data_IF_462982680197
#
_entry.id   IF_462982680197
#
_cell.length_a   1.000
_cell.length_b   1.000
_cell.length_c   1.000
_cell.angle_alpha   90.00
_cell.angle_beta   90.00
_cell.angle_gamma   90.00
#
_symmetry.space_group_name_H-M   'P 1'
#
loop_
_entity.id
_entity.type
_entity.pdbx_description
1 polymer ?
#
# COMPACT_ATOMS: atom_id res chain seq x y z
N UNK A 1 35.01 -91.81 -32.15
CA UNK A 1 35.75 -91.28 -32.96
C UNK A 1 34.94 -89.94 -33.35
N UNK A 2 35.45 -88.56 -33.00
CA UNK A 2 34.13 -87.62 -33.30
C UNK A 2 34.67 -86.17 -32.35
N UNK A 3 35.72 -85.59 -32.74
CA UNK A 3 36.49 -84.04 -32.17
C UNK A 3 35.29 -83.07 -32.40
N UNK A 4 35.11 -82.40 -31.48
CA UNK A 4 34.59 -81.37 -31.63
C UNK A 4 34.95 -79.83 -30.81
N UNK A 5 35.36 -78.81 -31.70
CA UNK A 5 35.99 -77.88 -31.63
C UNK A 5 35.12 -76.83 -30.51
N UNK A 6 35.80 -75.95 -29.68
CA UNK A 6 35.53 -75.19 -29.04
C UNK A 6 35.14 -73.87 -29.56
N UNK A 7 34.10 -73.41 -30.01
CA UNK A 7 33.65 -71.75 -30.64
C UNK A 7 33.88 -70.54 -29.84
N UNK A 8 35.16 -70.17 -29.57
CA UNK A 8 34.94 -68.87 -28.58
C UNK A 8 33.59 -67.75 -29.16
N UNK A 9 32.85 -67.91 -28.08
CA UNK A 9 31.62 -66.33 -28.35
C UNK A 9 32.75 -65.02 -27.66
N UNK A 10 33.04 -64.51 -28.49
CA UNK A 10 33.43 -63.19 -28.36
C UNK A 10 31.89 -62.00 -27.95
N UNK A 11 31.77 -61.42 -26.56
CA UNK A 11 30.68 -60.42 -26.54
C UNK A 11 31.19 -59.37 -26.22
N UNK A 12 30.36 -58.77 -27.48
CA UNK A 12 31.08 -57.15 -27.27
C UNK A 12 29.84 -56.50 -26.89
N UNK A 13 30.49 -56.09 -25.32
CA UNK A 13 29.39 -55.29 -24.54
C UNK A 13 29.61 -53.88 -24.86
N UNK A 14 28.50 -53.46 -25.92
CA UNK A 14 28.02 -51.83 -26.20
C UNK A 14 27.72 -51.19 -25.13
N UNK A 15 28.44 -50.57 -24.35
CA UNK A 15 28.52 -49.61 -23.31
C UNK A 15 27.60 -48.62 -24.18
N UNK A 16 26.14 -48.21 -23.79
CA UNK A 16 25.59 -47.29 -23.80
C UNK A 16 25.39 -46.60 -22.99
N UNK A 17 26.12 -45.40 -23.48
CA UNK A 17 26.14 -44.60 -22.03
C UNK A 17 24.70 -43.65 -22.42
N UNK A 18 23.91 -44.14 -21.69
CA UNK A 18 22.32 -43.22 -21.39
C UNK A 18 22.98 -42.30 -20.38
N UNK A 19 22.84 -41.45 -21.27
CA UNK A 19 23.10 -39.81 -20.37
C UNK A 19 22.25 -39.19 -20.06
N UNK A 20 21.76 -39.11 -18.52
CA UNK A 20 20.53 -38.71 -17.67
C UNK A 20 20.45 -37.53 -18.39
N UNK A 21 18.91 -37.39 -18.59
CA UNK A 21 18.02 -35.74 -19.20
C UNK A 21 18.56 -34.64 -17.71
N UNK A 22 19.08 -35.10 -16.98
CA UNK A 22 19.11 -34.15 -15.61
C UNK A 22 21.13 -33.96 -16.18
N UNK A 23 22.33 -34.44 -16.63
CA UNK A 23 23.11 -34.66 -16.81
C UNK A 23 23.20 -33.18 -18.46
N UNK A 24 22.19 -33.54 -19.42
CA UNK A 24 22.09 -33.01 -20.15
C UNK A 24 21.64 -31.32 -20.30
N UNK A 25 20.45 -31.44 -19.09
CA UNK A 25 20.24 -29.90 -18.87
C UNK A 25 21.20 -29.15 -17.77
N UNK A 26 21.83 -29.91 -17.24
CA UNK A 26 23.21 -29.03 -16.52
C UNK A 26 23.96 -28.75 -17.14
N UNK A 27 24.60 -29.51 -18.66
CA UNK A 27 25.58 -29.18 -19.57
C UNK A 27 25.04 -28.07 -20.47
N UNK A 28 23.65 -27.76 -20.65
CA UNK A 28 22.96 -26.55 -21.46
C UNK A 28 23.00 -25.22 -20.31
N UNK A 29 22.57 -25.56 -19.08
CA UNK A 29 22.53 -24.55 -18.54
C UNK A 29 24.22 -23.65 -18.05
N UNK A 30 24.97 -24.98 -18.14
CA UNK A 30 26.41 -24.03 -17.80
C UNK A 30 27.13 -23.71 -19.51
N UNK A 31 26.78 -23.74 -20.29
CA UNK A 31 26.96 -23.47 -21.40
C UNK A 31 26.44 -21.77 -21.70
N UNK A 32 25.11 -21.61 -21.16
CA UNK A 32 24.66 -20.12 -21.47
C UNK A 32 25.27 -19.10 -20.57
N UNK A 33 25.53 -20.17 -19.20
CA UNK A 33 26.66 -18.71 -17.97
C UNK A 33 27.55 -18.77 -19.38
N UNK A 34 28.65 -19.65 -19.89
CA UNK A 34 29.58 -19.72 -20.33
C UNK A 34 29.40 -18.39 -21.62
N UNK A 35 28.16 -18.45 -22.17
CA UNK A 35 27.48 -18.11 -23.48
C UNK A 35 27.80 -16.41 -23.11
N UNK A 36 27.34 -15.80 -22.07
CA UNK A 36 27.78 -14.32 -21.46
C UNK A 36 29.00 -13.99 -21.70
N UNK A 37 30.22 -14.35 -21.50
CA UNK A 37 31.19 -14.29 -22.24
C UNK A 37 31.81 -14.35 -23.67
N UNK A 38 31.00 -14.54 -24.30
CA UNK A 38 31.28 -14.68 -25.85
C UNK A 38 31.42 -13.21 -26.66
N UNK A 39 32.22 -13.80 -27.43
CA UNK A 39 32.32 -12.39 -28.07
C UNK A 39 31.28 -11.70 -29.02
N UNK A 40 30.94 -12.54 -29.12
CA UNK A 40 29.19 -11.95 -30.39
C UNK A 40 28.11 -11.45 -28.92
N UNK A 41 27.47 -10.43 -29.89
CA UNK A 41 26.44 -9.61 -28.60
C UNK A 41 25.31 -10.69 -28.97
N UNK A 42 24.71 -10.96 -29.71
CA UNK A 42 23.56 -11.28 -29.89
C UNK A 42 23.70 -12.91 -29.10
N UNK A 43 24.99 -13.63 -29.10
CA UNK A 43 24.41 -14.72 -28.39
C UNK A 43 24.99 -14.41 -27.04
N UNK A 44 25.74 -13.60 -25.84
CA UNK A 44 25.21 -13.17 -24.96
C UNK A 44 23.75 -12.25 -24.68
N UNK A 45 22.99 -11.49 -25.48
CA UNK A 45 21.85 -11.19 -25.05
C UNK A 45 21.16 -12.94 -25.32
N UNK A 46 20.91 -13.56 -25.72
CA UNK A 46 20.37 -14.66 -25.74
C UNK A 46 20.87 -16.04 -24.73
N UNK A 47 21.91 -16.01 -24.04
CA UNK A 47 22.16 -16.31 -23.15
C UNK A 47 21.24 -15.92 -22.14
N UNK A 48 21.32 -14.53 -22.09
CA UNK A 48 20.62 -13.87 -20.47
C UNK A 48 19.44 -13.75 -20.58
N UNK A 49 18.71 -13.95 -21.67
CA UNK A 49 17.64 -14.52 -22.06
C UNK A 49 17.07 -16.05 -21.23
N UNK A 50 17.99 -16.91 -21.75
CA UNK A 50 17.59 -18.39 -21.43
C UNK A 50 18.12 -18.62 -20.11
N UNK A 51 18.83 -17.84 -19.11
CA UNK A 51 19.39 -17.90 -18.05
C UNK A 51 18.02 -17.45 -17.30
N UNK A 52 17.43 -15.78 -17.78
CA UNK A 52 15.85 -15.71 -16.75
C UNK A 52 14.71 -16.74 -17.36
N UNK A 53 14.48 -16.93 -18.18
CA UNK A 53 14.19 -18.16 -18.13
C UNK A 53 14.03 -19.36 -17.79
N UNK A 54 14.96 -19.82 -17.37
CA UNK A 54 15.09 -21.27 -16.59
C UNK A 54 15.03 -20.94 -15.03
N UNK A 55 14.50 -19.74 -15.05
CA UNK A 55 14.18 -19.25 -12.75
C UNK A 55 14.85 -20.25 -12.22
N UNK A 56 16.39 -20.94 -12.33
CA UNK A 56 17.16 -20.97 -11.67
C UNK A 56 18.39 -19.66 -11.02
N UNK A 57 17.67 -19.99 -9.51
CA UNK A 57 18.60 -19.13 -8.67
C UNK A 57 20.21 -18.55 -9.15
N UNK A 58 20.58 -19.94 -9.30
CA UNK A 58 22.34 -20.00 -9.81
C UNK A 58 22.64 -18.88 -11.02
N UNK A 59 21.55 -18.91 -11.67
CA UNK A 59 22.03 -17.89 -12.96
C UNK A 59 21.81 -16.35 -12.27
N UNK A 60 21.54 -15.37 -10.76
CA UNK A 60 21.53 -14.37 -10.97
C UNK A 60 22.80 -13.75 -10.81
N UNK A 61 23.92 -14.65 -9.96
CA UNK A 61 25.46 -13.89 -9.78
C UNK A 61 25.88 -13.42 -11.38
N UNK A 62 25.60 -14.11 -12.43
CA UNK A 62 25.72 -14.17 -13.98
C UNK A 62 25.08 -13.54 -14.52
N UNK A 63 23.80 -13.49 -14.30
CA UNK A 63 23.16 -11.82 -15.22
C UNK A 63 23.91 -10.67 -14.02
N UNK A 64 23.76 -10.99 -12.46
CA UNK A 64 24.45 -9.51 -12.27
C UNK A 64 25.68 -8.77 -12.86
N UNK A 65 26.17 -10.04 -12.98
CA UNK A 65 27.48 -9.81 -14.41
C UNK A 65 27.65 -8.95 -15.14
N UNK A 66 26.73 -9.36 -15.93
CA UNK A 66 26.09 -9.14 -17.65
C UNK A 66 25.45 -7.58 -17.37
N UNK A 67 24.65 -7.29 -16.12
CA UNK A 67 24.81 -5.89 -16.31
C UNK A 67 25.79 -4.85 -16.78
N UNK A 68 26.92 -5.07 -16.54
CA UNK A 68 27.86 -4.54 -16.76
C UNK A 68 28.48 -4.56 -17.88
N UNK A 69 27.53 -4.98 -18.74
CA UNK A 69 27.99 -5.59 -20.15
C UNK A 69 28.44 -3.97 -21.18
N UNK A 70 29.15 -3.80 -22.20
CA UNK A 70 29.28 -2.75 -22.98
C UNK A 70 28.28 -3.01 -23.72
N UNK A 71 27.57 -3.39 -24.04
CA UNK A 71 26.52 -3.41 -25.09
C UNK A 71 24.76 -3.57 -24.63
N UNK A 72 24.29 -2.42 -25.28
CA UNK A 72 22.80 -2.06 -24.56
C UNK A 72 21.84 -3.16 -24.20
N UNK A 73 22.35 -3.92 -25.53
CA UNK A 73 21.48 -4.89 -26.24
C UNK A 73 21.62 -6.05 -24.85
N UNK A 74 22.13 -6.13 -24.46
CA UNK A 74 22.62 -7.28 -23.46
C UNK A 74 22.39 -7.01 -21.94
N UNK A 75 22.35 -5.70 -21.59
CA UNK A 75 22.00 -5.05 -20.55
C UNK A 75 20.75 -4.81 -19.91
N UNK A 76 20.05 -4.42 -21.54
CA UNK A 76 18.55 -4.66 -21.20
C UNK A 76 18.41 -5.91 -21.29
N UNK A 77 18.44 -6.82 -21.95
CA UNK A 77 17.86 -8.35 -21.83
C UNK A 77 18.03 -8.67 -19.93
N UNK A 78 19.10 -8.66 -20.13
CA UNK A 78 19.72 -8.89 -18.48
C UNK A 78 18.51 -8.39 -17.59
N UNK A 79 18.36 -7.43 -17.69
CA UNK A 79 17.41 -6.65 -16.38
C UNK A 79 16.12 -6.98 -16.30
N UNK A 80 15.35 -7.39 -17.81
CA UNK A 80 14.81 -8.19 -17.85
C UNK A 80 14.49 -9.36 -17.25
N UNK A 81 16.08 -10.32 -17.22
CA UNK A 81 16.18 -11.46 -16.77
C UNK A 81 16.09 -11.31 -15.14
N UNK A 82 16.91 -10.47 -14.66
CA UNK A 82 17.10 -10.22 -13.04
C UNK A 82 15.59 -10.17 -12.76
N UNK A 83 15.17 -9.02 -13.50
CA UNK A 83 13.49 -8.61 -12.51
C UNK A 83 12.68 -9.94 -12.50
N UNK A 84 12.67 -11.11 -13.52
CA UNK A 84 11.91 -11.92 -13.27
C UNK A 84 11.92 -12.72 -12.23
N UNK A 85 13.20 -12.66 -11.63
CA UNK A 85 13.35 -13.62 -10.08
C UNK A 85 12.61 -13.56 -9.24
N UNK A 86 12.55 -12.18 -9.03
CA UNK A 86 11.51 -11.84 -7.71
C UNK A 86 12.00 -12.08 -6.18
N UNK A 87 13.12 -12.63 -6.32
CA UNK A 87 14.01 -13.09 -5.26
C UNK A 87 14.91 -11.93 -4.76
N UNK A 88 15.33 -11.37 -3.71
CA UNK A 88 16.02 -10.66 -2.88
C UNK A 88 17.49 -10.96 -3.51
N UNK A 89 18.28 -12.16 -4.03
CA UNK A 89 19.18 -12.41 -4.33
C UNK A 89 19.61 -11.58 -5.45
N UNK A 90 18.43 -10.94 -6.79
CA UNK A 90 18.45 -10.23 -7.95
C UNK A 90 18.79 -8.83 -7.38
N UNK A 91 18.74 -8.08 -6.28
CA UNK A 91 18.67 -7.32 -5.95
C UNK A 91 19.89 -6.45 -6.25
N UNK A 92 20.99 -6.97 -6.04
CA UNK A 92 22.43 -6.41 -6.59
C UNK A 92 22.81 -6.57 -8.11
N UNK A 93 21.69 -6.83 -8.69
CA UNK A 93 21.81 -6.74 -10.10
C UNK A 93 21.01 -5.74 -10.41
N UNK A 94 19.83 -5.75 -9.86
CA UNK A 94 18.70 -4.09 -9.73
C UNK A 94 20.01 -2.86 -9.77
N UNK A 95 20.57 -3.04 -8.39
CA UNK A 95 21.29 -1.84 -7.88
C UNK A 95 22.28 -1.62 -8.52
N UNK A 96 22.85 -2.26 -10.08
CA UNK A 96 23.46 -1.93 -11.01
C UNK A 96 23.03 -1.46 -11.95
N UNK A 97 22.05 -1.50 -12.53
CA UNK A 97 20.51 -1.27 -13.11
C UNK A 97 19.94 -0.08 -13.03
N UNK A 98 19.95 0.35 -11.70
CA UNK A 98 19.60 1.71 -11.44
C UNK A 98 20.45 2.87 -11.75
N UNK A 99 22.21 2.53 -11.98
CA UNK A 99 23.25 3.42 -12.33
C UNK A 99 23.28 3.59 -13.84
N UNK A 100 22.74 2.62 -14.55
CA UNK A 100 22.76 2.66 -16.24
C UNK A 100 22.42 3.86 -16.68
N UNK A 101 23.64 3.89 -17.76
CA UNK A 101 23.11 5.12 -18.73
C UNK A 101 21.57 5.27 -19.59
N UNK A 102 20.97 4.03 -19.33
CA UNK A 102 19.72 4.28 -20.41
C UNK A 102 18.62 4.11 -19.14
N UNK A 103 17.83 5.06 -19.58
CA UNK A 103 16.99 5.27 -19.03
C UNK A 103 16.37 3.98 -18.73
N UNK A 104 15.71 2.90 -19.69
CA UNK A 104 14.94 2.20 -19.62
C UNK A 104 15.59 1.23 -18.97
N UNK A 105 16.51 0.94 -18.27
CA UNK A 105 17.30 0.06 -17.71
C UNK A 105 16.85 0.41 -16.65
N UNK A 106 17.13 1.77 -16.05
CA UNK A 106 16.97 2.47 -14.58
C UNK A 106 15.55 2.10 -14.28
N UNK A 107 14.92 2.42 -15.34
CA UNK A 107 13.46 2.05 -15.05
C UNK A 107 12.49 0.57 -14.87
N UNK A 108 13.02 -0.35 -15.70
CA UNK A 108 13.03 -1.83 -15.28
C UNK A 108 13.52 -2.14 -13.86
N UNK A 109 14.93 -1.49 -13.42
CA UNK A 109 15.32 -1.95 -12.66
C UNK A 109 14.76 -1.82 -11.18
N UNK A 110 13.80 -0.21 -11.13
CA UNK A 110 13.20 -0.06 -10.12
C UNK A 110 11.99 -0.52 -10.26
N UNK A 111 11.42 -1.28 -10.72
CA UNK A 111 10.02 -2.19 -11.07
C UNK A 111 10.59 -3.09 -10.51
N UNK A 112 11.59 -4.09 -10.72
CA UNK A 112 12.13 -5.12 -10.60
C UNK A 112 12.68 -5.24 -8.65
N UNK A 113 13.27 -4.31 -8.32
CA UNK A 113 13.15 -3.73 -6.76
C UNK A 113 11.90 -3.86 -6.30
N UNK A 114 10.88 -3.08 -6.70
CA UNK A 114 9.39 -2.77 -6.20
C UNK A 114 9.05 -4.34 -6.25
N UNK A 115 8.83 -5.14 -7.13
CA UNK A 115 7.98 -6.58 -7.21
C UNK A 115 8.99 -7.59 -6.28
N UNK A 116 10.23 -7.30 -6.14
CA UNK A 116 10.53 -8.01 -4.93
C UNK A 116 9.71 -8.07 -3.50
N UNK A 117 9.36 -6.36 -3.34
CA UNK A 117 8.65 -6.16 -1.91
C UNK A 117 7.26 -6.38 -2.18
N UNK A 118 6.40 -6.24 -2.98
CA UNK A 118 5.22 -6.39 -3.36
C UNK A 118 4.49 -7.94 -3.97
N UNK A 119 5.30 -8.08 -4.48
CA UNK A 119 5.19 -9.55 -5.53
C UNK A 119 4.85 -9.15 -6.66
N UNK A 120 5.06 -9.68 -8.23
CA UNK A 120 5.02 -9.72 -9.27
C UNK A 120 3.39 -9.53 -9.79
N UNK A 121 3.62 -8.45 -10.48
CA UNK A 121 2.39 -7.47 -11.73
C UNK A 121 1.66 -6.89 -10.31
N UNK A 122 2.12 -6.69 -9.49
CA UNK A 122 1.58 -5.92 -8.38
C UNK A 122 2.73 -4.05 -8.17
N UNK A 123 3.74 -4.02 -8.68
CA UNK A 123 4.62 -3.08 -8.95
C UNK A 123 3.56 -1.43 -9.77
N UNK A 124 3.04 -1.71 -10.59
CA UNK A 124 2.01 -1.00 -11.87
C UNK A 124 0.42 -0.40 -10.84
N UNK A 125 0.31 -1.08 -9.70
CA UNK A 125 -1.03 -0.72 -9.33
C UNK A 125 -1.60 0.16 -8.29
N UNK A 126 -0.95 1.68 -8.97
CA UNK A 126 -1.13 2.83 -8.30
C UNK A 126 -0.54 3.89 -9.26
N UNK A 127 -1.60 4.59 -9.68
CA UNK A 127 -1.22 6.42 -10.02
C UNK A 127 -0.82 6.95 -8.59
N UNK A 128 -0.45 8.21 -8.46
CA UNK A 128 -0.02 9.11 -8.18
C UNK A 128 -1.31 10.09 -6.50
N UNK A 129 -2.95 9.11 -7.02
CA UNK A 129 -3.78 9.34 -6.35
C UNK A 129 -4.20 8.35 -5.42
N UNK A 130 -3.27 6.90 -5.56
CA UNK A 130 -4.11 5.96 -4.98
C UNK A 130 -4.11 6.24 -3.06
N UNK A 131 -3.45 6.76 -3.02
CA UNK A 131 -3.44 6.93 -0.99
C UNK A 131 -4.74 8.11 -1.02
N UNK A 132 -5.04 8.98 -1.74
CA UNK A 132 -6.10 10.08 -1.43
C UNK A 132 -7.07 9.57 -2.19
N UNK A 133 -7.71 8.67 -2.35
CA UNK A 133 -9.24 8.29 -2.94
C UNK A 133 -9.75 7.43 -2.06
N UNK A 134 -8.69 7.55 -0.65
CA UNK A 134 -9.16 6.63 0.26
C UNK A 134 -9.23 4.92 0.24
N UNK A 135 -9.45 4.38 1.17
CA UNK A 135 -8.89 3.18 1.99
C UNK A 135 -9.27 1.49 0.16
N UNK A 136 -10.11 2.37 -0.23
CA UNK A 136 -10.80 1.76 -1.52
C UNK A 136 -9.57 1.38 -2.49
N UNK A 137 -8.28 1.93 -2.99
CA UNK A 137 -7.51 1.81 -3.65
C UNK A 137 -6.63 1.44 -3.09
N UNK A 138 -5.79 -0.11 -3.43
CA UNK A 138 -5.03 -0.99 -3.20
C UNK A 138 -3.75 -0.24 -2.85
N UNK A 139 -3.07 0.19 -1.79
CA UNK A 139 -1.69 -0.14 -2.12
C UNK A 139 -1.36 -1.27 -2.03
N UNK A 140 -0.32 -1.53 -2.87
CA UNK A 140 0.62 -2.76 -3.23
C UNK A 140 0.87 -2.61 -1.50
N UNK A 141 0.47 -4.29 -1.10
CA UNK A 141 1.17 -4.70 0.12
C UNK A 141 2.34 -5.25 -0.19
N UNK A 142 3.28 -4.53 1.14
CA UNK A 142 4.66 -5.27 1.29
C UNK A 142 4.61 -6.78 1.80
N UNK A 143 5.59 -7.55 1.22
CA UNK A 143 5.59 -8.22 1.93
C UNK A 143 6.58 -8.51 3.08
N UNK A 144 5.77 -8.52 4.45
CA UNK A 144 6.76 -7.87 5.74
C UNK A 144 7.42 -8.80 6.29
N UNK A 145 8.14 -10.17 5.35
CA UNK A 145 8.66 -10.62 5.61
C UNK A 145 10.47 -10.25 5.08
N UNK A 146 10.74 -9.42 4.08
CA UNK A 146 11.79 -8.59 3.19
C UNK A 146 12.31 -7.23 4.02
N UNK A 147 12.91 -7.51 4.95
CA UNK A 147 13.33 -5.74 5.12
C UNK A 147 13.81 -5.10 4.38
N UNK A 148 13.72 -3.71 3.92
CA UNK A 148 14.11 -3.02 3.10
C UNK A 148 15.24 -2.31 3.51
N UNK A 149 16.15 -2.81 2.47
CA UNK A 149 17.58 -2.20 2.48
C UNK A 149 17.99 -0.65 2.95
N UNK A 150 18.36 -0.14 3.42
CA UNK A 150 19.47 1.07 3.43
C UNK A 150 19.97 1.05 1.45
N UNK A 151 20.59 0.25 1.43
CA UNK A 151 21.39 0.64 -0.22
C UNK A 151 20.30 0.66 -0.71
N UNK A 152 19.32 -0.09 -0.90
CA UNK A 152 18.16 -0.04 -1.42
C UNK A 152 17.55 1.75 -1.91
N UNK A 153 17.20 1.89 -0.25
CA UNK A 153 16.81 3.01 -0.13
C UNK A 153 17.37 4.55 -0.84
N UNK A 154 19.12 4.85 -0.61
CA UNK A 154 19.88 5.59 -1.25
C UNK A 154 19.67 5.30 -2.73
N UNK A 155 19.89 4.13 -2.91
CA UNK A 155 20.23 4.29 -4.18
C UNK A 155 18.41 4.57 -5.03
N UNK A 156 17.43 4.19 -4.48
CA UNK A 156 16.09 5.20 -5.11
C UNK A 156 16.51 6.35 -5.03
N UNK A 157 16.46 7.19 -3.59
CA UNK A 157 17.13 8.86 -3.36
C UNK A 157 17.76 8.97 -4.78
N UNK A 158 19.12 8.34 -5.06
CA UNK A 158 19.76 8.67 -6.02
C UNK A 158 19.46 8.91 -7.34
N UNK A 159 17.64 8.55 -7.61
CA UNK A 159 16.65 8.58 -9.06
C UNK A 159 16.17 9.59 -8.67
N UNK A 160 15.80 10.15 -7.35
CA UNK A 160 14.76 11.31 -7.27
C UNK A 160 15.18 12.92 -7.82
N UNK A 161 16.91 12.58 -8.19
CA UNK A 161 17.42 13.66 -8.80
C UNK A 161 18.11 13.25 -10.35
N UNK A 162 17.59 12.17 -10.52
CA UNK A 162 17.16 11.74 -12.19
C UNK A 162 16.92 12.77 -13.19
N UNK A 163 17.28 12.70 -14.05
CA UNK A 163 17.72 13.95 -15.41
C UNK A 163 15.85 13.49 -16.40
N UNK A 164 15.34 12.68 -15.86
CA UNK A 164 14.48 12.04 -16.43
C UNK A 164 13.18 12.41 -15.60
N UNK A 165 12.19 12.95 -15.86
CA UNK A 165 11.35 13.26 -14.94
C UNK A 165 10.55 11.81 -14.66
N UNK A 166 10.10 10.75 -15.16
CA UNK A 166 9.46 9.98 -15.71
C UNK A 166 10.10 8.65 -14.20
N UNK A 167 11.54 9.08 -14.19
CA UNK A 167 12.14 8.39 -13.40
C UNK A 167 12.24 8.88 -12.00
N UNK A 168 12.37 9.90 -12.11
CA UNK A 168 12.43 10.87 -10.16
C UNK A 168 11.13 10.75 -10.16
N UNK A 169 9.67 10.26 -10.50
CA UNK A 169 8.33 10.22 -10.47
C UNK A 169 8.51 8.92 -9.91
N UNK A 170 8.97 7.89 -10.49
CA UNK A 170 8.98 6.05 -10.11
C UNK A 170 10.03 6.15 -9.03
N UNK A 171 10.88 6.71 -8.51
CA UNK A 171 11.73 6.84 -7.14
C UNK A 171 10.74 7.12 -6.00
N UNK A 172 10.05 8.03 -6.44
CA UNK A 172 9.05 9.28 -5.20
C UNK A 172 7.75 7.63 -4.77
N UNK A 173 7.33 7.78 -6.08
CA UNK A 173 6.14 6.15 -6.04
C UNK A 173 6.85 5.00 -5.11
N UNK A 174 7.56 4.63 -5.90
CA UNK A 174 8.47 3.28 -5.09
C UNK A 174 8.81 3.39 -3.41
N UNK A 175 10.05 4.59 -3.59
CA UNK A 175 10.24 4.75 -2.03
C UNK A 175 8.45 5.45 -0.79
N UNK A 176 7.73 5.80 -1.44
CA UNK A 176 6.18 6.19 -0.66
C UNK A 176 5.48 4.67 -0.44
N UNK A 177 5.62 3.56 -1.54
CA UNK A 177 5.46 1.88 -1.57
C UNK A 177 6.40 1.54 -0.41
N UNK A 178 7.22 1.29 -0.62
CA UNK A 178 8.30 1.00 0.64
C UNK A 178 8.45 1.40 1.93
N UNK A 179 7.74 2.09 1.94
CA UNK A 179 7.32 3.36 3.28
C UNK A 179 8.52 3.50 3.89
N UNK A 180 10.16 3.81 3.18
CA UNK A 180 11.25 4.22 3.35
C UNK A 180 11.33 5.26 4.50
N UNK A 181 11.27 5.42 5.58
CA UNK A 181 11.53 6.73 6.50
C UNK A 181 12.78 7.28 6.22
N UNK A 182 13.98 6.58 5.93
CA UNK A 182 15.18 7.44 5.66
C UNK A 182 15.02 8.49 4.70
N UNK A 183 13.91 8.46 3.67
CA UNK A 183 13.92 8.94 1.90
C UNK A 183 13.27 10.05 2.70
N UNK A 184 12.43 10.82 3.90
CA UNK A 184 11.93 11.98 4.17
C UNK A 184 12.45 13.17 3.39
N UNK A 185 14.03 13.36 3.89
CA UNK A 185 14.65 14.27 3.51
C UNK A 185 14.61 14.90 1.91
N UNK A 186 14.78 13.62 1.39
CA UNK A 186 14.82 13.61 0.28
C UNK A 186 13.14 13.74 -0.85
N UNK A 187 12.59 13.15 -0.48
CA UNK A 187 11.01 13.50 -0.67
C UNK A 187 10.19 14.52 -0.89
N UNK A 188 11.05 14.87 0.80
CA UNK A 188 10.78 16.98 0.98
C UNK A 188 11.42 17.88 0.14
N UNK A 189 12.42 17.65 -0.04
CA UNK A 189 13.08 18.15 -1.57
C UNK A 189 12.08 18.34 -2.78
N UNK A 190 11.87 16.80 -3.32
CA UNK A 190 10.78 16.70 -4.13
C UNK A 190 9.27 17.41 -3.97
N UNK A 191 9.15 17.93 -3.32
CA UNK A 191 8.17 18.93 -3.04
C UNK A 191 7.89 19.88 -3.99
N UNK A 192 9.16 20.45 -4.40
CA UNK A 192 9.42 21.72 -4.98
C UNK A 192 10.03 21.03 -6.38
N UNK A 193 9.76 19.91 -6.67
CA UNK A 193 10.14 19.85 -8.19
C UNK A 193 9.37 20.67 -9.55
N UNK A 194 9.94 20.98 -10.58
CA UNK A 194 9.69 21.60 -11.37
C UNK A 194 8.26 20.81 -11.93
N UNK A 195 8.16 19.04 -12.11
CA UNK A 195 7.37 18.49 -12.46
C UNK A 195 6.03 18.69 -11.45
N UNK A 196 4.65 18.60 -11.95
CA UNK A 196 3.50 18.65 -11.01
C UNK A 196 3.40 17.47 -10.74
N UNK A 197 3.64 16.49 -11.56
CA UNK A 197 3.42 14.97 -11.29
C UNK A 197 4.46 14.52 -9.99
N UNK A 198 5.80 14.80 -9.85
CA UNK A 198 6.53 14.52 -8.79
C UNK A 198 6.63 15.19 -8.15
N UNK A 199 5.95 16.23 -7.23
CA UNK A 199 5.42 16.81 -6.08
C UNK A 199 4.41 16.16 -5.79
N UNK A 200 3.41 15.98 -6.85
CA UNK A 200 2.13 15.15 -6.17
C UNK A 200 2.38 13.67 -5.92
N UNK A 201 3.61 12.76 -6.29
CA UNK A 201 3.92 12.05 -5.64
C UNK A 201 4.49 11.77 -4.33
N UNK A 202 5.59 12.61 -4.64
CA UNK A 202 5.95 13.06 -3.64
C UNK A 202 5.04 13.32 -2.12
N UNK A 203 4.52 14.05 -2.13
CA UNK A 203 3.09 14.32 -1.33
C UNK A 203 3.02 12.80 -0.54
N UNK A 204 2.29 12.21 -1.67
CA UNK A 204 1.54 10.59 -1.84
C UNK A 204 2.79 9.60 -1.07
N UNK A 205 4.09 9.45 -1.65
CA UNK A 205 5.13 9.13 -0.76
C UNK A 205 5.15 9.37 1.23
N UNK A 206 5.26 10.63 1.02
CA UNK A 206 5.21 11.10 2.70
C UNK A 206 4.28 10.62 3.38
N UNK A 207 2.88 11.05 2.93
CA UNK A 207 1.71 10.64 3.44
C UNK A 207 2.17 9.29 3.62
N UNK A 208 2.10 8.21 2.56
CA UNK A 208 2.44 6.57 3.09
C UNK A 208 3.41 6.23 3.97
N UNK A 209 4.55 6.83 4.08
CA UNK A 209 5.33 7.04 5.17
C UNK A 209 5.26 7.33 6.48
N UNK A 210 4.05 8.33 6.50
CA UNK A 210 3.36 8.47 7.42
C UNK A 210 3.97 8.58 9.03
N UNK A 211 5.10 8.95 8.98
CA UNK A 211 5.75 9.58 10.36
C UNK A 211 6.00 11.21 10.59
N UNK A 212 5.71 11.89 11.50
CA UNK A 212 6.26 13.31 11.93
C UNK A 212 7.28 13.89 11.74
N UNK A 213 8.40 13.68 10.64
CA UNK A 213 9.16 14.35 9.95
C UNK A 213 8.75 14.23 8.35
N UNK A 214 7.63 13.26 8.13
CA UNK A 214 6.46 13.34 6.84
C UNK A 214 5.79 14.49 7.18
N UNK A 215 4.86 14.04 7.89
CA UNK A 215 4.35 15.18 8.42
C UNK A 215 4.76 16.43 8.48
N UNK A 216 6.02 16.45 9.19
CA UNK A 216 6.79 18.12 8.79
C UNK A 216 6.36 18.55 7.92
N UNK A 217 7.82 17.62 6.80
CA UNK A 217 7.97 18.02 5.50
C UNK A 217 6.58 18.65 5.07
N UNK A 218 5.62 17.92 5.02
CA UNK A 218 4.19 18.47 4.36
C UNK A 218 3.76 19.76 5.10
N UNK A 219 3.50 19.74 5.85
CA UNK A 219 3.12 20.76 6.95
C UNK A 219 4.16 22.24 6.16
N UNK A 220 5.35 22.43 6.37
CA UNK A 220 6.20 23.32 5.51
C UNK A 220 6.41 23.40 4.24
N UNK A 221 5.70 22.48 3.15
CA UNK A 221 5.08 23.02 2.03
C UNK A 221 3.77 23.71 1.62
N UNK A 222 3.19 23.59 2.75
CA UNK A 222 1.91 24.96 2.72
C UNK A 222 2.42 26.05 2.10
N UNK A 223 3.32 26.44 2.81
CA UNK A 223 3.55 27.92 3.09
C UNK A 223 3.98 28.19 1.44
N UNK A 224 4.55 27.65 0.62
CA UNK A 224 5.36 27.59 -0.82
C UNK A 224 4.30 27.16 -1.37
N UNK A 225 2.81 26.39 -1.44
CA UNK A 225 2.53 26.09 -2.26
C UNK A 225 1.26 27.21 -2.26
N UNK A 226 1.34 27.95 -2.38
CA UNK A 226 -0.21 28.74 -1.98
C UNK A 226 -0.53 29.37 -3.63
N UNK A 227 0.43 29.01 -4.68
CA UNK A 227 0.13 29.50 -5.86
C UNK A 227 -0.57 28.39 -6.89
N UNK A 228 -0.21 26.63 -6.44
CA UNK A 228 -0.65 26.09 -6.65
C UNK A 228 -2.09 25.40 -6.01
N UNK A 229 -3.61 25.33 -6.41
CA UNK A 229 -4.45 24.87 -5.32
C UNK A 229 -5.00 23.51 -5.53
N UNK A 230 -4.09 22.76 -6.60
CA UNK A 230 -4.21 21.32 -6.54
C UNK A 230 -3.16 20.76 -5.99
N UNK A 231 -2.16 21.18 -5.67
CA UNK A 231 -1.18 20.73 -4.85
C UNK A 231 -1.23 21.27 -3.56
N UNK A 232 -1.44 22.61 -2.76
CA UNK A 232 -2.08 22.89 -2.03
C UNK A 232 -3.03 21.52 -1.30
N UNK A 233 -4.29 21.62 -2.24
CA UNK A 233 -5.19 20.27 -1.93
C UNK A 233 -4.60 18.98 -1.45
N UNK A 234 -3.56 18.46 -2.42
CA UNK A 234 -3.61 17.40 -1.80
C UNK A 234 -2.58 17.58 -0.66
N UNK A 235 -1.64 18.33 -0.29
CA UNK A 235 -0.78 18.48 1.14
C UNK A 235 -2.12 18.39 2.19
N UNK A 236 -3.11 19.20 2.05
CA UNK A 236 -4.19 19.05 2.94
C UNK A 236 -4.46 17.77 3.33
N UNK A 237 -5.45 17.06 2.18
CA UNK A 237 -5.73 15.83 2.39
C UNK A 237 -4.62 14.88 2.95
N UNK A 238 -3.60 14.88 2.51
CA UNK A 238 -2.60 14.41 3.24
C UNK A 238 -2.49 14.30 4.60
N UNK A 239 -2.23 15.42 5.03
CA UNK A 239 -2.18 16.19 6.38
C UNK A 239 -3.15 15.27 7.34
N UNK A 240 -4.36 15.53 6.80
CA UNK A 240 -5.41 15.16 7.17
C UNK A 240 -5.55 13.50 7.30
N UNK A 241 -5.02 12.96 6.52
CA UNK A 241 -5.20 11.30 6.30
C UNK A 241 -4.19 10.76 7.87
N UNK A 242 -3.38 11.31 7.53
CA UNK A 242 -2.13 11.29 8.25
C UNK A 242 -2.26 11.42 10.35
N UNK A 243 -3.35 12.23 10.19
CA UNK A 243 -3.85 12.98 11.18
C UNK A 243 -2.91 14.15 12.12
N UNK A 244 -1.99 14.58 11.22
CA UNK A 244 -0.87 15.09 11.86
C UNK A 244 -1.10 16.50 12.43
N UNK A 245 -1.75 16.24 13.64
CA UNK A 245 -2.22 17.37 14.76
C UNK A 245 -1.14 18.75 14.26
N UNK A 246 0.28 18.67 14.20
CA UNK A 246 0.90 19.70 14.20
C UNK A 246 0.29 20.75 13.34
N UNK A 247 -0.32 20.69 12.20
CA UNK A 247 -0.53 20.99 11.30
C UNK A 247 -1.55 22.08 11.06
N UNK A 248 -2.24 22.10 12.14
CA UNK A 248 -4.04 22.14 12.39
C UNK A 248 -3.99 23.88 12.41
N UNK A 249 -2.78 24.66 13.18
CA UNK A 249 -3.00 25.90 12.94
C UNK A 249 -2.76 26.45 11.73
N UNK A 250 -2.21 25.86 10.58
CA UNK A 250 -2.12 26.29 9.06
C UNK A 250 -3.52 25.56 8.23
N UNK A 251 -4.15 24.92 8.92
CA UNK A 251 -4.74 24.36 8.24
C UNK A 251 -6.27 25.06 8.14
N UNK A 252 -6.30 25.65 9.49
CA UNK A 252 -7.45 26.35 10.05
C UNK A 252 -7.20 28.03 9.23
N UNK A 253 -5.96 28.21 8.89
CA UNK A 253 -5.74 29.53 7.99
C UNK A 253 -5.93 28.80 6.71
N UNK A 254 -5.80 27.82 6.12
CA UNK A 254 -6.07 27.34 4.68
C UNK A 254 -7.77 27.22 4.45
N UNK A 255 -8.53 27.18 5.65
CA UNK A 255 -9.79 26.89 5.83
C UNK A 255 -10.54 28.58 5.91
N UNK A 256 -10.33 29.50 6.28
CA UNK A 256 -10.56 30.66 6.77
C UNK A 256 -10.18 31.89 5.84
N UNK A 257 -8.78 31.49 5.08
CA UNK A 257 -8.45 32.33 3.70
C UNK A 257 -9.17 31.84 2.37
N UNK A 258 -9.97 30.83 2.89
CA UNK A 258 -10.40 29.96 2.06
C UNK A 258 -9.62 30.05 0.77
N UNK A 259 -8.47 29.89 0.65
CA UNK A 259 -7.33 30.13 -0.75
C UNK A 259 -7.82 29.19 -1.56
N UNK A 260 -7.51 29.45 -3.02
CA UNK A 260 -8.15 28.59 -3.93
C UNK A 260 -9.71 27.32 -3.72
N UNK A 261 -10.68 28.01 -2.89
CA UNK A 261 -11.67 27.16 -2.48
C UNK A 261 -11.57 26.40 -1.91
N UNK A 262 -10.30 26.15 -1.37
CA UNK A 262 -9.96 24.74 -0.37
C UNK A 262 -10.65 24.75 1.15
N UNK A 263 -11.46 25.31 1.65
CA UNK A 263 -12.04 25.83 2.82
C UNK A 263 -12.82 24.12 3.11
N UNK A 264 -13.60 23.81 2.14
CA UNK A 264 -13.97 22.16 2.24
C UNK A 264 -12.92 21.01 2.73
N UNK A 265 -11.64 21.33 2.22
CA UNK A 265 -10.88 20.28 2.16
C UNK A 265 -10.36 20.44 3.81
N UNK A 266 -9.89 21.95 3.90
CA UNK A 266 -9.31 22.53 4.96
C UNK A 266 -10.08 21.47 6.01
N UNK A 267 -11.58 21.85 6.36
CA UNK A 267 -12.75 21.69 7.33
C UNK A 267 -12.69 19.56 7.39
N UNK A 268 -12.34 19.15 6.15
CA UNK A 268 -12.41 18.19 5.94
C UNK A 268 -11.49 17.26 7.40
N UNK A 269 -10.04 17.68 6.51
CA UNK A 269 -8.97 17.52 6.77
C UNK A 269 -8.61 17.48 8.80
N UNK A 270 -9.50 18.74 9.21
CA UNK A 270 -9.15 19.18 10.39
C UNK A 270 -10.00 18.32 11.11
N UNK A 271 -11.39 17.82 10.68
CA UNK A 271 -12.54 17.16 10.91
C UNK A 271 -11.58 15.58 11.47
N UNK A 272 -11.10 15.41 10.42
CA UNK A 272 -10.33 13.46 10.54
C UNK A 272 -9.20 13.89 11.55
N UNK A 273 -8.46 15.07 11.58
CA UNK A 273 -7.18 15.13 12.55
C UNK A 273 -7.82 14.76 14.11
N UNK A 274 -9.55 15.62 14.19
CA UNK A 274 -9.67 15.64 15.77
C UNK A 274 -8.63 17.41 15.94
N UNK A 275 -8.47 17.97 14.97
CA UNK A 275 -8.05 18.98 15.58
C UNK A 275 -8.37 20.08 17.08
N UNK A 276 -7.70 20.75 18.15
CA UNK A 276 -8.47 20.95 18.53
C UNK A 276 -8.48 22.75 18.29
N UNK A 277 -7.67 23.22 17.50
CA UNK A 277 -7.78 24.69 17.34
C UNK A 277 -8.80 24.99 16.24
N UNK A 278 -9.14 23.81 15.67
CA UNK A 278 -10.36 24.06 14.73
C UNK A 278 -11.91 23.76 15.92
N UNK A 279 -12.08 23.72 16.79
CA UNK A 279 -12.57 23.39 17.74
C UNK A 279 -14.07 25.35 17.40
N UNK A 280 -13.95 26.29 17.18
CA UNK A 280 -14.45 27.21 16.58
C UNK A 280 -15.29 26.71 15.33
N UNK A 281 -14.25 26.55 14.17
CA UNK A 281 -14.74 26.15 12.91
C UNK A 281 -16.43 25.07 12.93
N UNK A 282 -15.82 24.05 13.51
CA UNK A 282 -16.89 22.88 14.02
C UNK A 282 -18.09 23.80 14.36
N UNK A 283 -17.85 24.27 14.90
CA UNK A 283 -19.42 24.96 15.72
C UNK A 283 -20.13 25.93 15.44
N UNK A 284 -19.22 26.77 14.37
CA UNK A 284 -19.53 27.56 13.61
C UNK A 284 -20.24 26.50 12.29
N UNK A 285 -19.84 25.20 11.93
CA UNK A 285 -20.11 24.85 10.66
C UNK A 285 -21.09 23.96 11.10
N UNK A 286 -21.27 23.60 12.39
CA UNK A 286 -22.47 22.97 12.53
C UNK A 286 -24.07 23.76 12.31
N UNK A 287 -23.89 24.84 12.13
CA UNK A 287 -25.37 25.59 11.25
C UNK A 287 -25.08 25.47 10.20
N UNK A 288 -24.46 25.00 9.41
CA UNK A 288 -24.36 25.60 8.07
C UNK A 288 -25.33 24.58 7.16
N UNK A 289 -25.91 25.29 6.44
CA UNK A 289 -27.11 25.08 5.32
C UNK A 289 -26.42 23.71 4.48
N UNK A 290 -25.03 23.16 4.25
CA UNK A 290 -24.37 22.16 3.80
C UNK A 290 -24.48 20.48 4.34
N UNK A 291 -25.25 19.89 4.41
CA UNK A 291 -25.36 18.62 5.02
C UNK A 291 -23.59 17.75 5.59
N UNK A 292 -23.10 17.97 4.25
CA UNK A 292 -21.50 17.93 4.16
C UNK A 292 -20.76 18.25 5.24
N UNK A 293 -20.98 19.60 5.55
CA UNK A 293 -20.35 20.82 6.48
C UNK A 293 -20.93 20.35 7.70
N UNK A 294 -21.85 20.38 7.73
CA UNK A 294 -22.71 19.66 9.79
C UNK A 294 -21.82 18.31 9.55
N UNK A 295 -21.45 17.87 9.09
CA UNK A 295 -21.31 15.92 9.11
C UNK A 295 -19.88 16.28 9.46
N UNK A 296 -19.06 16.92 8.83
CA UNK A 296 -17.17 16.60 8.94
C UNK A 296 -17.30 17.85 10.17
N UNK A 297 -17.96 18.63 10.88
CA UNK A 297 -18.45 19.36 11.97
C UNK A 297 -18.55 18.20 13.02
N UNK A 298 -19.51 17.60 12.82
CA UNK A 298 -19.88 16.56 14.45
C UNK A 298 -18.68 15.88 14.20
N UNK A 299 -18.23 15.22 13.07
CA UNK A 299 -16.84 14.06 13.24
C UNK A 299 -15.60 15.07 13.87
N UNK A 300 -15.57 15.95 13.76
CA UNK A 300 -14.77 17.19 14.20
C UNK A 300 -14.63 16.87 16.02
N UNK A 301 -16.04 17.35 16.20
CA UNK A 301 -16.23 17.60 17.76
C UNK A 301 -15.97 16.28 18.30
N UNK A 302 -16.42 14.81 17.70
CA UNK A 302 -16.72 13.94 18.31
C UNK A 302 -14.64 13.48 18.76
N UNK A 303 -14.03 13.39 17.86
CA UNK A 303 -12.44 13.09 17.78
C UNK A 303 -11.57 14.44 18.57
N UNK A 304 -12.25 15.59 19.42
CA UNK A 304 -11.92 16.32 20.25
C UNK A 304 -11.41 15.62 21.77
N UNK A 305 -12.55 14.66 22.16
CA UNK A 305 -12.21 13.63 23.15
C UNK A 305 -13.26 14.59 24.45
N UNK A 306 -14.10 15.15 24.31
CA UNK A 306 -14.21 16.29 24.79
C UNK A 306 -15.91 16.24 25.76
N UNK A 307 -16.20 15.62 27.12
CA UNK A 307 -17.15 14.72 26.87
C UNK A 307 -18.42 16.25 27.33
N UNK A 308 -17.90 17.14 27.91
CA UNK A 308 -18.59 18.49 27.89
C UNK A 308 -19.73 19.17 26.74
N UNK A 309 -19.51 18.31 25.60
CA UNK A 309 -19.92 18.28 24.22
C UNK A 309 -20.87 17.41 24.15
N UNK A 310 -21.18 16.60 24.66
CA UNK A 310 -22.38 15.42 24.86
C UNK A 310 -24.18 15.97 25.11
N UNK A 311 -23.67 16.97 25.75
CA UNK A 311 -25.48 17.54 26.14
C UNK A 311 -25.67 18.48 25.07
N UNK A 312 -24.50 19.02 24.34
CA UNK A 312 -25.17 20.06 22.95
C UNK A 312 -25.20 19.05 21.86
N UNK A 313 -24.13 17.83 21.67
CA UNK A 313 -24.54 17.06 20.60
C UNK A 313 -25.95 16.40 20.32
N UNK A 314 -26.24 15.81 21.56
CA UNK A 314 -27.53 15.38 21.98
C UNK A 314 -28.63 16.20 21.39
N UNK A 315 -28.63 17.42 21.80
CA UNK A 315 -29.99 18.59 21.36
C UNK A 315 -29.52 19.27 19.84
N UNK A 316 -28.82 18.57 18.91
CA UNK A 316 -28.27 18.35 17.87
C UNK A 316 -28.76 17.30 16.84
N UNK A 317 -28.96 16.43 17.77
CA UNK A 317 -28.81 15.57 16.97
C UNK A 317 -30.31 15.04 16.81
N UNK A 318 -31.27 15.53 17.97
CA UNK A 318 -32.46 15.14 17.51
C UNK A 318 -33.68 16.24 16.85
N UNK A 319 -32.69 17.35 16.07
CA UNK A 319 -33.25 18.44 15.14
C UNK A 319 -32.57 17.97 14.05
N UNK A 320 -31.20 17.17 13.66
CA UNK A 320 -30.87 17.19 12.86
C UNK A 320 -31.64 16.38 11.33
N UNK A 321 -32.20 17.18 10.44
CA UNK A 321 -32.79 16.10 9.33
C UNK A 321 -32.15 15.29 8.23
N UNK A 322 -30.91 15.43 8.11
CA UNK A 322 -29.83 14.71 7.75
C UNK A 322 -29.17 12.90 8.15
N UNK A 323 -29.52 12.05 7.38
CA UNK A 323 -29.40 10.85 7.97
C UNK A 323 -27.72 10.46 8.24
N UNK A 324 -27.07 10.88 7.21
CA UNK A 324 -25.75 11.15 7.16
C UNK A 324 -25.13 11.88 8.39
N UNK A 325 -25.41 13.34 8.71
CA UNK A 325 -25.50 14.22 9.59
C UNK A 325 -25.79 13.71 10.97
N UNK A 326 -26.94 12.65 10.99
CA UNK A 326 -27.43 11.56 12.06
C UNK A 326 -26.24 10.84 12.76
N UNK A 327 -25.73 10.41 11.46
CA UNK A 327 -24.67 9.11 11.75
C UNK A 327 -23.23 9.89 11.96
N UNK A 328 -23.18 10.75 11.62
CA UNK A 328 -21.85 11.66 12.39
C UNK A 328 -22.00 12.13 13.98
N UNK A 329 -23.32 11.62 14.46
CA UNK A 329 -23.43 12.59 15.78
C UNK A 329 -23.87 10.94 16.40
N UNK A 330 -23.81 10.04 15.78
CA UNK A 330 -23.79 8.53 16.77
C UNK A 330 -22.20 8.32 16.74
N UNK A 331 -21.81 8.53 15.90
CA UNK A 331 -19.98 7.79 15.84
C UNK A 331 -19.66 8.90 16.74
N UNK A 332 -19.49 10.53 16.87
CA UNK A 332 -19.07 11.03 17.80
C UNK A 332 -19.26 11.14 19.13
N UNK A 333 -20.97 10.98 19.64
CA UNK A 333 -21.00 10.07 20.83
C UNK A 333 -20.91 9.07 21.81
N UNK A 334 -20.84 8.38 20.62
CA UNK A 334 -19.83 6.96 20.99
C UNK A 334 -18.83 7.44 21.33
N UNK A 335 -17.86 8.26 20.65
CA UNK A 335 -16.34 8.22 20.98
C UNK A 335 -16.30 9.25 22.44
N UNK A 336 -17.53 10.07 22.63
CA UNK A 336 -18.15 10.91 23.66
C UNK A 336 -18.39 9.86 24.97
N UNK A 337 -18.06 8.50 25.07
CA UNK A 337 -18.18 7.61 25.93
C UNK A 337 -19.80 7.23 26.63
N UNK A 338 -20.83 7.60 24.79
CA UNK A 338 -22.43 6.83 24.25
C UNK A 338 -22.45 6.13 23.85
N UNK A 339 -21.86 4.87 24.27
CA UNK A 339 -21.83 2.86 23.35
C UNK A 339 -23.14 3.22 23.15
N UNK A 340 -24.63 3.53 23.56
CA UNK A 340 -25.65 3.06 23.31
C UNK A 340 -25.67 3.66 22.05
N UNK A 341 -25.14 4.94 20.92
CA UNK A 341 -25.61 5.56 19.67
C UNK A 341 -24.74 3.98 18.99
N UNK A 342 -23.91 3.25 19.12
CA UNK A 342 -23.27 2.34 18.29
C UNK A 342 -24.80 0.99 17.45
N UNK A 343 -25.64 1.26 18.01
CA UNK A 343 -26.31 0.62 17.40
C UNK A 343 -27.13 0.98 16.24
N UNK A 344 -27.01 2.43 15.95
CA UNK A 344 -27.22 2.99 14.51
C UNK A 344 -26.16 2.78 13.31
N UNK A 345 -25.30 2.82 14.45
CA UNK A 345 -24.39 2.81 12.95
C UNK A 345 -23.92 1.47 12.76
N UNK A 346 -24.12 0.37 13.46
CA UNK A 346 -24.00 -1.36 12.90
C UNK A 346 -25.35 -1.04 12.48
N UNK A 347 -26.58 -0.71 12.48
CA UNK A 347 -27.55 -1.43 11.74
C UNK A 347 -27.61 -0.18 10.32
N UNK A 348 -27.06 1.05 10.46
CA UNK A 348 -26.70 1.37 8.66
C UNK A 348 -25.99 0.92 8.24
N UNK A 349 -24.78 -0.15 8.39
CA UNK A 349 -24.55 -1.26 7.54
C UNK A 349 -25.16 -1.85 6.22
N UNK A 350 -26.59 -1.97 6.31
CA UNK A 350 -27.61 -2.65 5.54
C UNK A 350 -28.06 -1.36 4.85
N UNK A 351 -27.99 -0.37 5.20
CA UNK A 351 -28.41 0.96 4.55
C UNK A 351 -27.72 1.40 3.38
N UNK A 352 -27.75 1.17 1.82
CA UNK A 352 -26.83 1.28 0.80
C UNK A 352 -26.36 2.92 1.06
N UNK A 353 -26.78 4.07 1.08
CA UNK A 353 -26.11 5.25 1.45
C UNK A 353 -25.25 5.73 2.44
N UNK A 354 -25.82 4.64 3.69
CA UNK A 354 -25.14 4.84 4.67
C UNK A 354 -24.13 4.16 4.90
N UNK A 355 -23.76 2.83 4.32
CA UNK A 355 -22.91 1.93 4.43
C UNK A 355 -21.53 2.41 4.46
N UNK A 356 -21.15 2.80 3.75
CA UNK A 356 -19.80 3.21 3.44
C UNK A 356 -19.26 3.76 4.55
N UNK A 357 -20.18 4.81 4.81
CA UNK A 357 -20.12 6.39 6.17
C UNK A 357 -19.84 5.24 7.70
N UNK A 358 -20.66 4.08 7.53
CA UNK A 358 -21.36 3.56 8.68
C UNK A 358 -20.38 2.49 9.25
N UNK A 359 -19.78 2.05 7.99
CA UNK A 359 -18.30 1.22 7.94
C UNK A 359 -17.30 1.94 8.56
N UNK A 360 -16.75 3.00 7.78
CA UNK A 360 -15.34 4.03 8.54
C UNK A 360 -15.55 4.20 9.93
N UNK A 361 -16.83 4.06 10.06
CA UNK A 361 -17.17 4.18 11.76
C UNK A 361 -16.85 3.81 12.89
N UNK A 362 -17.60 2.27 12.72
CA UNK A 362 -17.37 1.30 12.71
C UNK A 362 -16.29 0.72 12.93
N UNK A 363 -15.17 0.49 12.10
CA UNK A 363 -13.80 0.49 11.86
C UNK A 363 -13.10 1.29 12.96
N UNK A 364 -13.45 2.56 12.64
CA UNK A 364 -12.56 3.70 13.65
C UNK A 364 -12.99 3.84 15.23
N UNK A 365 -14.03 3.17 15.63
CA UNK A 365 -14.35 2.52 17.21
C UNK A 365 -13.61 1.78 17.45
N UNK A 366 -13.42 0.72 16.39
CA UNK A 366 -12.09 0.14 16.58
C UNK A 366 -12.36 -1.28 17.94
N UNK A 367 -11.58 -1.82 18.66
CA UNK A 367 -11.70 -2.89 19.66
C UNK A 367 -12.00 -2.66 20.69
N UNK A 368 -12.07 -1.21 21.53
CA UNK A 368 -12.71 -1.28 22.36
C UNK A 368 -14.43 -0.94 22.36
N UNK A 369 -15.30 -1.18 21.47
CA UNK A 369 -16.71 -1.66 21.22
C UNK A 369 -16.97 -3.20 20.43
N UNK A 370 -15.91 -4.07 20.61
CA UNK A 370 -15.90 -5.55 19.84
C UNK A 370 -17.10 -5.64 20.18
N UNK A 371 -17.58 -5.57 22.03
CA UNK A 371 -18.25 -6.40 22.64
C UNK A 371 -19.48 -6.19 21.73
N UNK A 372 -19.21 -4.78 22.01
CA UNK A 372 -21.06 -4.38 21.32
C UNK A 372 -21.30 -4.67 18.99
N UNK A 373 -20.21 -4.70 18.78
CA UNK A 373 -20.13 -4.92 17.64
C UNK A 373 -20.42 -6.53 17.27
N UNK A 374 -19.80 -7.58 18.12
CA UNK A 374 -20.29 -8.90 17.54
C UNK A 374 -21.54 -9.31 18.14
N UNK A 375 -22.13 -8.47 18.46
CA UNK A 375 -23.71 -8.75 18.77
C UNK A 375 -24.55 -8.66 17.43
N UNK A 376 -24.19 -8.10 16.25
CA UNK A 376 -24.55 -7.62 14.77
C UNK A 376 -24.42 -8.89 13.92
N UNK A 377 -23.54 -9.52 14.36
CA UNK A 377 -23.32 -10.64 13.83
C UNK A 377 -24.51 -11.88 13.66
N UNK A 378 -25.36 -11.51 14.68
CA UNK A 378 -26.48 -12.30 14.94
C UNK A 378 -27.71 -11.71 14.32
N UNK A 379 -27.72 -10.43 13.69
CA UNK A 379 -28.59 -9.72 12.87
C UNK A 379 -29.67 -9.94 11.97
N UNK A 380 -30.84 -9.99 11.72
CA UNK A 380 -31.76 -10.83 10.79
C UNK A 380 -31.39 -10.39 9.39
N UNK A 381 -30.59 -9.21 8.86
CA UNK A 381 -30.60 -8.66 7.67
C UNK A 381 -29.38 -9.40 7.47
N UNK A 382 -28.96 -9.78 6.10
CA UNK A 382 -27.61 -10.33 5.92
C UNK A 382 -27.12 -9.33 5.58
N UNK A 383 -26.80 -8.42 4.55
CA UNK A 383 -26.06 -7.28 4.79
C UNK A 383 -25.18 -7.00 6.00
N UNK A 384 -26.59 -6.65 7.20
CA UNK A 384 -25.51 -5.93 8.51
C UNK A 384 -24.62 -7.01 8.79
N UNK A 385 -24.69 -8.78 8.92
CA UNK A 385 -23.85 -9.39 9.32
C UNK A 385 -22.35 -9.59 8.25
N UNK A 386 -22.51 -9.31 7.15
CA UNK A 386 -21.76 -9.60 5.61
C UNK A 386 -21.03 -8.31 6.26
N UNK A 387 -21.57 -6.97 6.20
CA UNK A 387 -20.78 -6.06 6.75
C UNK A 387 -20.03 -5.45 7.86
N UNK A 388 -20.68 -6.04 8.46
CA UNK A 388 -19.97 -6.56 10.42
C UNK A 388 -18.58 -7.41 10.34
N UNK A 389 -19.06 -8.49 9.51
CA UNK A 389 -17.79 -9.76 9.35
C UNK A 389 -16.44 -8.65 8.29
N UNK A 390 -16.62 -7.83 7.59
CA UNK A 390 -16.11 -7.47 7.14
C UNK A 390 -15.22 -6.18 7.75
N UNK A 391 -16.16 -5.38 8.88
CA UNK A 391 -15.77 -4.46 9.85
C UNK A 391 -14.64 -4.63 10.84
N UNK A 392 -15.10 -6.32 11.51
CA UNK A 392 -14.64 -7.05 12.57
C UNK A 392 -13.02 -7.25 11.61
N UNK A 393 -12.77 -7.94 10.41
CA UNK A 393 -11.75 -8.44 9.61
C UNK A 393 -10.68 -6.85 10.05
N UNK A 394 -11.20 -5.44 8.96
CA UNK A 394 -10.34 -4.55 9.38
C UNK A 394 -9.87 -4.00 10.78
N UNK A 395 -10.99 -4.22 11.63
CA UNK A 395 -10.25 -4.13 12.74
C UNK A 395 -9.35 -4.94 13.60
N UNK A 396 -8.74 -5.73 13.01
CA UNK A 396 -7.98 -6.88 12.81
C UNK A 396 -7.55 -7.21 14.37
N UNK A 397 -9.05 -7.51 15.20
CA UNK A 397 -8.38 -7.80 16.85
C UNK A 397 -9.10 -9.54 16.42
N UNK A 398 -7.99 -10.80 16.82
CA UNK A 398 -8.02 -11.81 16.91
C UNK A 398 -9.18 -12.24 17.77
N UNK A 399 -9.72 -11.17 19.02
CA UNK A 399 -10.95 -12.16 20.19
C UNK A 399 -12.06 -11.98 19.18
N UNK A 400 -12.31 -11.45 18.02
CA UNK A 400 -13.26 -11.63 16.76
C UNK A 400 -13.50 -12.68 16.31
N UNK A 401 -12.56 -13.56 16.18
CA UNK A 401 -12.27 -14.86 15.54
C UNK A 401 -13.53 -16.21 16.17
N UNK A 402 -13.92 -16.49 17.73
CA UNK A 402 -14.79 -17.08 17.91
C UNK A 402 -16.36 -16.64 18.04
N UNK A 403 -16.16 -15.34 17.69
CA UNK A 403 -18.06 -15.03 17.08
C UNK A 403 -18.14 -14.58 15.95
N UNK A 404 -17.23 -15.17 15.12
CA UNK A 404 -17.45 -15.12 13.17
C UNK A 404 -17.41 -16.72 13.07
N UNK A 405 -16.95 -17.95 13.97
CA UNK A 405 -17.38 -18.76 13.25
C UNK A 405 -18.52 -19.42 13.06
N UNK A 406 -19.45 -19.03 14.09
CA UNK A 406 -21.11 -19.34 13.53
C UNK A 406 -21.42 -19.12 12.45
N UNK A 407 -20.98 -18.01 11.66
CA UNK A 407 -21.08 -17.69 10.67
C UNK A 407 -20.66 -18.70 9.46
N UNK A 408 -19.76 -19.43 9.22
CA UNK A 408 -19.42 -20.34 8.46
C UNK A 408 -20.48 -21.02 7.97
N UNK A 409 -21.48 -21.07 8.69
CA UNK A 409 -22.83 -21.65 8.38
C UNK A 409 -24.20 -20.96 8.28
N UNK A 410 -23.61 -19.81 7.87
CA UNK A 410 -24.97 -18.77 7.74
C UNK A 410 -25.75 -19.45 6.81
N UNK A 411 -27.04 -19.24 6.78
CA UNK A 411 -27.76 -19.50 5.82
C UNK A 411 -27.79 -18.70 3.97
N UNK A 412 -26.89 -17.74 3.98
CA UNK A 412 -26.45 -16.54 3.42
C UNK A 412 -25.19 -17.00 2.58
N UNK A 413 -25.03 -17.21 1.88
CA UNK A 413 -23.40 -17.69 1.34
C UNK A 413 -22.47 -17.20 1.67
N UNK A 414 -22.93 -15.66 0.90
CA UNK A 414 -21.67 -14.26 1.12
C UNK A 414 -21.23 -13.83 2.46
N UNK A 415 -22.60 -14.05 3.71
CA UNK A 415 -22.03 -14.24 4.75
C UNK A 415 -21.15 -15.21 5.23
N UNK A 416 -21.06 -16.10 4.91
CA UNK A 416 -20.29 -17.76 4.89
C UNK A 416 -18.94 -17.20 4.46
N UNK A 417 -18.78 -16.67 3.21
CA UNK A 417 -17.56 -16.78 2.86
C UNK A 417 -16.54 -15.03 2.82
N UNK A 418 -17.28 -14.29 3.34
CA UNK A 418 -16.59 -13.33 4.11
C UNK A 418 -16.35 -13.23 6.06
N UNK A 419 -16.82 -14.49 6.53
CA UNK A 419 -16.71 -14.88 7.73
C UNK A 419 -15.39 -15.67 7.67
N UNK A 420 -15.23 -16.66 6.38
CA UNK A 420 -13.97 -17.43 6.44
C UNK A 420 -12.73 -16.90 5.89
N UNK A 421 -13.01 -15.49 5.08
CA UNK A 421 -12.16 -14.71 4.89
C UNK A 421 -11.70 -13.52 6.10
N UNK A 422 -12.65 -13.14 7.08
CA UNK A 422 -12.55 -12.59 7.95
C UNK A 422 -11.41 -13.46 8.93
N UNK A 423 -11.74 -14.69 9.35
CA UNK A 423 -10.84 -15.54 10.17
C UNK A 423 -10.11 -16.06 9.94
N UNK A 424 -9.89 -16.13 8.29
CA UNK A 424 -8.26 -16.88 7.63
C UNK A 424 -7.53 -15.19 8.04
N UNK A 425 -7.65 -13.78 7.79
CA UNK A 425 -7.06 -13.23 7.83
C UNK A 425 -6.56 -12.63 9.39
N UNK A 426 -7.63 -12.88 10.61
CA UNK A 426 -7.35 -12.97 12.16
C UNK A 426 -6.55 -13.98 12.54
N UNK A 427 -6.21 -14.98 11.86
CA UNK A 427 -5.51 -16.36 11.94
C UNK A 427 -3.86 -15.91 11.36
N UNK A 428 -4.06 -15.31 10.33
CA UNK A 428 -2.90 -15.22 9.71
C UNK A 428 -1.68 -13.65 10.52
N UNK A 429 -2.17 -13.58 11.69
CA UNK A 429 -2.07 -12.29 12.55
C UNK A 429 -1.32 -11.08 11.23
N UNK A 430 -1.77 -10.31 11.10
CA UNK A 430 -1.04 -9.69 10.17
C UNK A 430 0.56 -9.14 10.97
N UNK A 431 1.16 -9.64 10.72
CA UNK A 431 2.31 -8.91 10.48
C UNK A 431 3.10 -7.82 10.01
N UNK A 432 2.13 -7.20 9.27
CA UNK A 432 2.15 -5.84 9.01
C UNK A 432 1.40 -5.15 9.31
N UNK A 433 0.80 -4.98 11.09
CA UNK A 433 -0.43 -4.04 11.09
C UNK A 433 0.45 -3.72 12.43
N UNK A 434 1.77 -3.70 13.04
CA UNK A 434 2.61 -3.31 14.21
C UNK A 434 3.02 -2.20 14.08
N UNK A 435 2.53 -0.89 13.09
CA UNK A 435 3.33 0.04 12.96
C UNK A 435 2.36 0.92 12.26
N UNK A 436 1.22 1.39 12.94
CA UNK A 436 0.54 2.20 12.44
C UNK A 436 -0.22 2.93 13.92
N UNK A 437 0.29 3.66 14.62
CA UNK A 437 -0.22 4.63 15.99
C UNK A 437 -1.25 5.03 15.68
N UNK A 438 -2.72 4.73 16.11
CA UNK A 438 -4.19 5.63 15.98
C UNK A 438 -3.46 6.79 17.00
#
# INVERSE_FOLDING_TARGET
>A
MGRVHPAVLATVVSAILVSSPAIAVQSSFQDEIANLKSPNVDTRAKAAKALGQSKRPEAIPALTEAMRDPELKVRRQTVVSLRGFTSTDAIDGLLVGLRDEENAIRDESMVGLLEIYVGAGNADLGGPLSFLLGPRYKTPKLNGLIPVSSEVVSALEARLQDEEPSLRRRAAYTLGVLRAADAVDTLGTALSDPEKSIRMEAVSALASIGNDPAGEALRGSLSVASSDASFTGHVVDALGQMKYLPAGPELVSVYDDNVNQLGDRALRALALMGAPEARGVFYYQMTSKRSEQRRWAAEGLGRLSDESLVPGMMKDFLREPDSSVQLAYCFSLTRLGRPEFVDRIALSLGNDKLREQAHDYAVELGSPLLDELVTYLSDPVPEVRREMAQVLMEIGDPAAIPYLKPLLSDPDSEVADRANRAIARLQQGDLSASSIPF
#
